data_IF_797338653858
#
_entry.id   IF_797338653858
#
_cell.length_a   1.000
_cell.length_b   1.000
_cell.length_c   1.000
_cell.angle_alpha   90.00
_cell.angle_beta   90.00
_cell.angle_gamma   90.00
#
_symmetry.space_group_name_H-M   'P 1'
#
loop_
_entity.id
_entity.type
_entity.pdbx_description
1 polymer ?
#
# COMPACT_ATOMS: atom_id res chain seq x y z
N UNK A 1 15.40 -3.74 -24.34
CA UNK A 1 15.57 -3.79 -23.33
C UNK A 1 14.12 -3.13 -22.36
N UNK A 2 13.52 -4.22 -22.08
CA UNK A 2 12.15 -3.89 -21.91
C UNK A 2 12.02 -2.97 -20.52
N UNK A 3 11.65 -1.72 -20.75
CA UNK A 3 10.87 -1.54 -19.65
C UNK A 3 9.84 -1.85 -19.30
N UNK A 4 9.95 -2.42 -17.93
CA UNK A 4 9.47 -3.12 -17.15
C UNK A 4 8.42 -2.34 -16.59
N UNK A 5 7.22 -1.73 -17.33
CA UNK A 5 6.33 -1.20 -16.32
C UNK A 5 5.99 -1.32 -15.33
N UNK A 6 5.74 -0.32 -14.20
CA UNK A 6 5.41 -0.36 -12.96
C UNK A 6 3.78 -0.81 -12.73
N UNK A 7 3.64 -1.55 -13.01
CA UNK A 7 2.21 -2.38 -13.53
C UNK A 7 1.37 -2.05 -12.44
N UNK A 8 1.30 -1.33 -11.40
CA UNK A 8 0.32 -1.80 -10.34
C UNK A 8 0.82 -0.18 -9.46
N UNK A 9 2.28 0.15 -9.42
CA UNK A 9 2.42 1.66 -8.91
C UNK A 9 2.14 2.66 -9.46
N UNK A 10 1.13 3.47 -8.95
CA UNK A 10 0.31 5.20 -9.82
C UNK A 10 -1.05 3.91 -9.56
N UNK A 11 -1.45 2.95 -9.51
CA UNK A 11 -2.91 2.85 -9.81
C UNK A 11 -3.41 2.47 -8.32
N UNK A 12 -4.97 2.91 -7.64
CA UNK A 12 -5.13 2.31 -6.47
C UNK A 12 -4.92 0.67 -6.51
N UNK A 13 -4.44 0.68 -5.15
CA UNK A 13 -4.13 -0.82 -4.50
C UNK A 13 -5.12 -1.71 -4.39
N UNK A 14 -6.41 -1.42 -4.18
CA UNK A 14 -7.93 -1.58 -4.62
C UNK A 14 -8.04 -2.11 -5.82
N UNK A 15 -7.66 -1.04 -6.93
CA UNK A 15 -8.24 -1.42 -8.49
C UNK A 15 -7.17 -2.74 -8.57
N UNK A 16 -5.79 -2.29 -8.39
CA UNK A 16 -5.23 -3.32 -8.67
C UNK A 16 -5.18 -5.12 -8.15
N UNK A 17 -5.96 -4.88 -7.31
CA UNK A 17 -6.28 -6.02 -6.57
C UNK A 17 -7.53 -7.10 -7.88
N UNK A 18 -8.36 -6.06 -8.27
CA UNK A 18 -9.83 -6.81 -8.96
C UNK A 18 -9.20 -7.00 -10.57
N UNK A 19 -7.89 -6.87 -11.06
CA UNK A 19 -7.54 -6.97 -12.32
C UNK A 19 -7.30 -8.21 -12.36
N UNK A 20 -6.76 -9.05 -10.77
CA UNK A 20 -6.64 -10.56 -10.49
C UNK A 20 -7.78 -11.12 -9.85
N UNK A 21 -8.59 -10.80 -9.26
CA UNK A 21 -9.75 -11.41 -8.51
C UNK A 21 -10.98 -11.56 -9.27
N UNK A 22 -11.58 -10.69 -10.06
CA UNK A 22 -13.04 -10.64 -10.49
C UNK A 22 -13.88 -10.69 -9.23
N UNK A 23 -13.47 -9.79 -8.46
CA UNK A 23 -14.33 -9.19 -7.31
C UNK A 23 -14.94 -7.90 -7.54
N UNK A 24 -15.85 -7.59 -6.91
CA UNK A 24 -16.40 -5.95 -6.51
C UNK A 24 -14.84 -5.27 -5.71
N UNK A 25 -15.08 -3.91 -6.19
CA UNK A 25 -14.01 -2.82 -5.41
C UNK A 25 -13.99 -2.39 -4.18
N UNK A 26 -15.64 -2.20 -3.99
CA UNK A 26 -16.25 -1.85 -2.88
C UNK A 26 -16.03 -3.14 -2.01
N UNK A 27 -16.17 -4.21 -1.94
CA UNK A 27 -15.70 -5.85 -1.19
C UNK A 27 -14.03 -5.50 -1.08
N UNK A 28 -13.33 -5.07 -1.81
CA UNK A 28 -12.06 -4.86 -1.50
C UNK A 28 -11.84 -3.58 -0.48
N UNK A 29 -12.03 -2.63 -0.77
CA UNK A 29 -12.19 -1.76 0.46
C UNK A 29 -12.92 -1.61 1.68
N UNK A 30 -13.79 -2.09 1.68
CA UNK A 30 -14.19 -2.54 3.13
C UNK A 30 -13.61 -3.80 3.82
N UNK A 31 -12.98 -4.85 2.88
CA UNK A 31 -12.09 -6.05 3.57
C UNK A 31 -10.70 -5.48 3.79
N UNK A 32 -10.08 -3.93 3.09
CA UNK A 32 -9.16 -3.44 2.95
C UNK A 32 -7.98 -4.65 2.36
N UNK A 33 -8.66 -5.36 1.67
CA UNK A 33 -8.13 -6.22 0.57
C UNK A 33 -6.89 -5.22 -0.25
N UNK A 34 -5.90 -5.02 0.02
CA UNK A 34 -4.79 -4.32 -0.45
C UNK A 34 -3.60 -5.32 -1.19
N UNK A 35 -3.53 -5.11 -2.52
CA UNK A 35 -2.91 -5.79 -3.22
C UNK A 35 -1.26 -5.07 -3.78
N UNK A 36 0.05 -5.63 -3.44
CA UNK A 36 1.18 -4.88 -3.45
C UNK A 36 2.07 -5.71 -5.43
N UNK A 37 2.56 -4.81 -6.04
CA UNK A 37 2.52 -5.39 -7.05
C UNK A 37 4.27 -6.59 -7.07
N UNK A 38 3.83 -7.59 -7.69
CA UNK A 38 4.85 -8.47 -6.94
C UNK A 38 5.84 -8.40 -8.42
N UNK A 39 7.47 -8.49 -7.55
CA UNK A 39 8.49 -8.72 -8.72
C UNK A 39 9.97 -8.89 -7.68
N UNK A 40 10.60 -9.28 -8.13
CA UNK A 40 12.19 -9.71 -8.01
C UNK A 40 12.53 -8.65 -7.33
N UNK A 41 12.31 -7.65 -7.84
CA UNK A 41 13.27 -6.36 -7.20
C UNK A 41 11.77 -5.19 -7.34
N UNK A 42 11.52 -5.41 -6.38
CA UNK A 42 10.42 -4.23 -5.90
C UNK A 42 10.60 -2.66 -5.83
N UNK A 43 10.56 -1.79 -6.53
CA UNK A 43 10.88 -0.34 -6.51
C UNK A 43 10.62 0.51 -5.03
N UNK A 44 9.95 -0.01 -4.54
CA UNK A 44 9.55 0.38 -2.92
C UNK A 44 10.10 -0.57 -1.95
N UNK A 45 10.18 -0.13 -0.86
CA UNK A 45 10.51 -1.14 0.47
C UNK A 45 9.42 -1.96 0.88
N UNK A 46 9.18 -2.90 1.76
CA UNK A 46 8.26 -3.77 2.37
C UNK A 46 7.79 -2.50 3.62
N UNK A 47 8.95 -2.07 3.74
CA UNK A 47 8.27 -1.09 5.27
C UNK A 47 7.27 -0.32 4.91
N UNK A 48 7.59 0.43 3.64
CA UNK A 48 6.51 1.41 2.92
C UNK A 48 5.11 0.27 2.41
N UNK A 49 4.94 -0.63 2.37
CA UNK A 49 3.56 -1.12 1.92
C UNK A 49 3.46 -1.75 3.48
N UNK A 50 3.69 -1.92 4.40
CA UNK A 50 3.43 -2.04 6.14
C UNK A 50 2.68 -0.63 6.01
N UNK A 51 3.41 0.48 6.52
CA UNK A 51 2.94 1.68 6.85
C UNK A 51 1.69 2.13 5.85
N UNK A 52 1.06 1.75 4.89
CA UNK A 52 0.44 2.07 4.13
C UNK A 52 -1.25 1.01 4.44
N UNK A 53 -0.70 -0.22 4.85
CA UNK A 53 -1.64 -1.15 4.86
C UNK A 53 -2.24 -0.63 6.93
N UNK A 54 -1.13 -0.41 7.00
CA UNK A 54 -1.41 0.12 8.72
C UNK A 54 -2.15 1.90 8.68
N UNK A 55 -2.25 2.85 7.77
CA UNK A 55 -3.42 3.83 7.59
C UNK A 55 -4.42 3.09 6.96
N UNK A 56 -4.62 2.06 6.25
CA UNK A 56 -5.63 1.69 5.92
C UNK A 56 -6.55 0.83 6.66
N UNK A 57 -6.17 0.74 7.74
CA UNK A 57 -7.09 -0.16 8.64
C UNK A 57 -8.97 0.02 8.42
N UNK A 58 -9.78 -1.02 8.08
CA UNK A 58 -11.06 -0.73 7.54
C UNK A 58 -12.14 -0.35 9.23
N UNK A 59 -11.17 -1.07 9.89
CA UNK A 59 -12.23 -0.52 11.21
C UNK A 59 -11.34 0.72 12.03
N UNK A 60 -12.79 1.66 11.77
CA UNK A 60 -12.65 3.31 12.37
C UNK A 60 -11.77 3.07 13.46
N UNK A 61 -12.02 2.66 14.53
CA UNK A 61 -11.69 2.51 15.99
C UNK A 61 -9.83 2.03 15.98
N UNK A 62 -9.24 1.30 14.99
CA UNK A 62 -8.03 0.68 14.90
C UNK A 62 -7.35 1.88 13.94
N UNK A 63 -8.14 2.74 13.35
CA UNK A 63 -7.49 3.21 12.46
C UNK A 63 -6.50 4.14 12.49
N UNK A 64 -5.32 4.55 12.66
CA UNK A 64 -4.03 5.66 13.29
C UNK A 64 -5.14 6.79 13.76
N UNK A 65 -4.72 7.68 14.45
CA UNK A 65 -4.72 9.24 14.16
C UNK A 65 -3.92 10.46 13.52
N UNK A 66 -4.05 11.04 12.80
CA UNK A 66 -3.28 11.96 12.00
C UNK A 66 -1.80 12.07 12.97
N UNK A 67 -1.58 12.39 14.17
CA UNK A 67 -0.74 12.66 14.79
C UNK A 67 0.45 11.27 15.52
N UNK A 68 0.14 10.34 15.15
CA UNK A 68 0.55 8.95 15.17
C UNK A 68 1.25 9.13 14.01
N UNK A 69 0.19 8.88 12.53
CA UNK A 69 0.56 9.25 11.17
C UNK A 69 2.02 9.71 10.93
N UNK A 70 2.13 11.10 11.26
CA UNK A 70 3.28 12.23 10.99
C UNK A 70 4.44 11.82 11.96
N UNK A 71 4.50 11.05 13.12
CA UNK A 71 5.47 10.23 13.96
C UNK A 71 6.32 9.19 13.18
N UNK A 72 5.04 8.22 12.25
CA UNK A 72 5.71 6.69 12.15
C UNK A 72 6.13 7.30 10.68
N UNK A 73 5.54 7.96 9.94
CA UNK A 73 6.79 8.26 8.51
C UNK A 73 7.56 9.18 8.50
N UNK A 74 7.89 10.27 9.12
CA UNK A 74 9.09 10.75 9.77
C UNK A 74 10.25 9.92 10.03
N UNK A 75 9.89 8.81 10.57
CA UNK A 75 10.72 7.44 11.17
C UNK A 75 10.95 6.58 9.96
N UNK A 76 10.09 6.56 8.98
CA UNK A 76 10.06 5.72 7.38
C UNK A 76 10.88 6.23 7.22
N UNK A 77 10.76 7.37 6.47
CA UNK A 77 11.92 8.31 6.06
C UNK A 77 13.08 8.49 5.98
N UNK A 78 13.76 8.83 7.47
CA UNK A 78 14.56 8.71 8.25
C UNK A 78 15.26 6.99 7.89
N UNK A 79 15.12 6.00 8.20
CA UNK A 79 15.63 4.71 7.46
C UNK A 79 15.73 4.60 5.96
N UNK A 80 15.66 5.90 5.31
CA UNK A 80 16.17 5.58 4.17
C UNK A 80 16.88 6.66 3.37
N UNK A 81 16.85 7.82 4.15
CA UNK A 81 17.72 9.24 3.68
C UNK A 81 19.21 8.62 4.04
N UNK A 82 19.74 7.45 4.31
CA UNK A 82 21.36 7.18 4.74
C UNK A 82 21.92 6.64 3.52
#
# INVERSE_FOLDING_TARGET
>A
MEFQTNAGYGVSPFEYALGESGGSLQLAIVNAQIKWPAGPKPPYPEALHQFVTWMLQPQATVRPRIDDIIIHVDKLIAKFLH
#
